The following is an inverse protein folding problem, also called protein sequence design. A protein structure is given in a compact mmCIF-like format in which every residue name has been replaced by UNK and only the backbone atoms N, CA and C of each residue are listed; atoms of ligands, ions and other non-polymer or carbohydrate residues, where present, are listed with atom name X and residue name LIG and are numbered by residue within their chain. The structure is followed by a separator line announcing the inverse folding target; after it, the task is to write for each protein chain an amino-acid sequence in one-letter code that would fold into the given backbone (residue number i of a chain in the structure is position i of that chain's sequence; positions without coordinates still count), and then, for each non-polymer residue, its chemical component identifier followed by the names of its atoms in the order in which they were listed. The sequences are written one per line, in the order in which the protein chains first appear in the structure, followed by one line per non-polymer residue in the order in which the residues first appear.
data_IF_353057829491
#
_entry.id   IF_353057829491
#
_cell.length_a   1.000
_cell.length_b   1.000
_cell.length_c   1.000
_cell.angle_alpha   90.00
_cell.angle_beta   90.00
_cell.angle_gamma   90.00
#
_symmetry.space_group_name_H-M   'P 1'
#
loop_
_entity.id
_entity.type
_entity.pdbx_description
1 polymer ?
#
# COMPACT_ATOMS: atom_id res chain seq x y z
N UNK A 1 -14.01 -17.54 -11.23
CA UNK A 1 -12.84 -16.81 -12.17
C UNK A 1 -12.97 -15.47 -12.96
N UNK A 2 -12.13 -14.53 -12.74
CA UNK A 2 -11.74 -13.23 -14.20
C UNK A 2 -11.32 -14.17 -15.00
N UNK A 3 -12.56 -13.65 -15.98
CA UNK A 3 -12.53 -14.02 -17.31
C UNK A 3 -11.97 -12.84 -18.54
N UNK A 4 -10.19 -11.97 -17.46
CA UNK A 4 -9.83 -11.28 -18.10
C UNK A 4 -10.28 -10.14 -18.63
N UNK A 5 -11.51 -9.93 -17.91
CA UNK A 5 -12.22 -8.53 -18.69
C UNK A 5 -12.38 -7.47 -17.48
N UNK A 6 -11.85 -7.78 -15.82
CA UNK A 6 -12.08 -7.18 -14.73
C UNK A 6 -10.40 -6.45 -14.25
N UNK A 7 -10.07 -5.55 -13.80
CA UNK A 7 -8.94 -5.17 -13.46
C UNK A 7 -9.65 -4.80 -11.92
N UNK A 8 -8.78 -4.45 -10.46
CA UNK A 8 -9.14 -4.08 -9.89
C UNK A 8 -8.88 -2.58 -10.12
N UNK A 9 -10.82 -1.73 -9.19
CA UNK A 9 -10.26 0.05 -9.65
C UNK A 9 -10.72 0.97 -10.89
N UNK A 10 -11.65 -0.56 -11.46
CA UNK A 10 -12.24 0.34 -12.79
C UNK A 10 -14.23 0.68 -11.83
N UNK A 11 -14.09 1.99 -12.46
CA UNK A 11 -15.44 2.59 -12.08
C UNK A 11 -16.67 1.62 -12.05
N UNK A 12 -17.49 1.71 -11.57
CA UNK A 12 -19.17 0.70 -11.39
C UNK A 12 -19.61 1.20 -13.03
N UNK A 13 -19.47 2.36 -13.16
CA UNK A 13 -20.05 2.52 -14.72
C UNK A 13 -19.92 1.81 -15.70
N UNK A 14 -18.47 1.83 -15.74
CA UNK A 14 -17.60 1.13 -16.56
C UNK A 14 -18.17 -0.55 -16.37
N UNK A 15 -17.90 -0.92 -15.32
CA UNK A 15 -17.75 -2.29 -15.13
C UNK A 15 -19.46 -2.88 -15.78
N UNK A 16 -20.65 -2.79 -15.38
CA UNK A 16 -21.39 -2.22 -15.59
C UNK A 16 -21.60 -2.59 -17.01
N UNK A 17 -21.37 -1.79 -17.95
CA UNK A 17 -20.92 -1.87 -19.08
C UNK A 17 -20.37 -2.72 -20.11
N UNK A 18 -19.42 -3.55 -19.10
CA UNK A 18 -18.87 -4.21 -19.62
C UNK A 18 -19.21 -5.87 -19.37
N UNK A 19 -20.29 -5.89 -18.63
CA UNK A 19 -20.40 -6.94 -17.55
C UNK A 19 -22.19 -6.60 -17.01
N UNK A 20 -23.07 -6.69 -17.72
CA UNK A 20 -24.40 -6.11 -17.43
C UNK A 20 -24.94 -7.06 -15.96
N UNK A 21 -24.48 -8.16 -15.78
CA UNK A 21 -24.92 -9.07 -14.87
C UNK A 21 -23.84 -9.31 -13.73
N UNK A 22 -23.47 -8.49 -14.13
CA UNK A 22 -22.27 -7.74 -12.12
C UNK A 22 -22.89 -7.81 -11.05
N UNK A 23 -22.61 -8.85 -10.17
CA UNK A 23 -23.13 -8.77 -8.93
C UNK A 23 -22.38 -7.62 -8.01
N UNK A 24 -23.12 -6.85 -7.01
CA UNK A 24 -22.41 -6.06 -7.08
C UNK A 24 -22.58 -6.73 -4.95
N UNK A 25 -21.90 -6.91 -4.54
CA UNK A 25 -21.15 -7.70 -2.81
C UNK A 25 -21.35 -6.24 -2.27
N UNK A 26 -21.81 -5.46 -0.87
CA UNK A 26 -21.08 -4.98 0.25
C UNK A 26 -19.98 -5.42 0.65
N UNK A 27 -18.93 -4.58 0.70
CA UNK A 27 -17.88 -4.81 1.73
C UNK A 27 -18.02 -5.36 3.14
N UNK A 28 -17.23 -6.39 3.93
CA UNK A 28 -18.10 -7.02 4.92
C UNK A 28 -16.43 -6.97 5.53
N UNK A 29 -15.45 -5.82 6.14
CA UNK A 29 -14.23 -5.36 6.20
C UNK A 29 -13.79 -5.92 7.48
N UNK A 30 -14.97 -6.62 8.55
CA UNK A 30 -15.01 -7.24 10.04
C UNK A 30 -14.36 -8.57 9.76
N UNK A 31 -15.18 -9.27 8.53
CA UNK A 31 -14.57 -10.49 8.51
C UNK A 31 -13.23 -10.42 7.70
N UNK A 32 -13.21 -9.58 6.95
CA UNK A 32 -11.74 -9.58 6.20
C UNK A 32 -10.78 -9.05 7.08
N UNK A 33 -10.98 -8.37 8.25
CA UNK A 33 -9.93 -8.57 9.11
C UNK A 33 -9.57 -10.10 9.89
N UNK A 34 -11.13 -10.32 10.25
CA UNK A 34 -11.10 -11.57 11.28
C UNK A 34 -10.68 -12.60 10.05
N UNK A 35 -10.36 -13.09 9.29
CA UNK A 35 -9.70 -13.96 8.23
C UNK A 35 -8.08 -13.52 8.51
N UNK A 36 -7.81 -12.72 7.76
CA UNK A 36 -6.53 -12.13 7.95
C UNK A 36 -6.02 -11.85 9.34
N UNK A 37 -6.49 -12.05 10.39
CA UNK A 37 -5.82 -12.44 11.61
C UNK A 37 -5.57 -13.39 12.02
N UNK A 38 -6.66 -14.44 11.65
CA UNK A 38 -6.62 -16.14 11.61
C UNK A 38 -5.47 -15.99 10.47
N UNK A 39 -5.27 -15.76 9.31
CA UNK A 39 -4.35 -16.63 8.52
C UNK A 39 -2.46 -15.86 9.15
N UNK A 40 -2.43 -14.63 9.32
CA UNK A 40 -1.49 -14.28 10.47
C UNK A 40 -1.49 -15.03 11.34
N UNK A 41 -1.99 -15.64 11.92
CA UNK A 41 -1.60 -16.66 13.23
C UNK A 41 -1.16 -17.70 12.73
N UNK A 42 -1.70 -18.59 11.20
CA UNK A 42 -0.66 -19.42 11.04
C UNK A 42 0.40 -18.91 10.55
N UNK A 43 0.97 -17.47 10.07
CA UNK A 43 2.12 -17.39 9.45
C UNK A 43 3.20 -17.53 10.47
N UNK A 44 2.50 -16.96 12.24
CA UNK A 44 3.31 -16.58 13.46
C UNK A 44 3.85 -18.28 13.82
N UNK A 45 3.17 -19.13 13.37
CA UNK A 45 3.53 -20.84 13.58
C UNK A 45 5.34 -21.48 13.26
N UNK A 46 5.13 -20.63 12.10
CA UNK A 46 6.73 -20.69 10.99
C UNK A 46 7.71 -19.42 11.14
N UNK A 47 6.95 -18.80 11.39
CA UNK A 47 8.71 -17.14 11.73
C UNK A 47 8.02 -15.99 12.66
N UNK A 48 8.85 -15.72 13.33
CA UNK A 48 8.62 -14.47 14.01
C UNK A 48 8.74 -13.39 13.17
N UNK A 49 9.20 -13.50 12.30
CA UNK A 49 9.86 -12.43 11.12
C UNK A 49 8.75 -12.32 10.08
N UNK A 50 7.68 -11.36 10.16
CA UNK A 50 6.35 -11.40 9.63
C UNK A 50 6.08 -9.93 8.99
N UNK A 51 6.24 -9.22 7.52
CA UNK A 51 5.75 -8.58 7.77
C UNK A 51 4.40 -7.70 6.10
N UNK A 52 3.59 -7.68 7.78
CA UNK A 52 2.29 -7.64 6.44
C UNK A 52 2.20 -6.51 5.41
N UNK A 53 1.60 -6.45 4.17
CA UNK A 53 1.65 -5.61 3.20
C UNK A 53 0.33 -4.90 2.81
N UNK A 54 -0.61 -5.68 3.00
CA UNK A 54 -1.99 -5.97 3.00
C UNK A 54 -2.89 -6.99 4.14
N UNK A 55 -4.63 -6.71 3.91
CA UNK A 55 -5.11 -7.95 4.79
C UNK A 55 -4.32 -9.26 4.19
N UNK A 56 -4.07 -9.15 3.02
CA UNK A 56 -4.30 -10.97 2.60
C UNK A 56 -3.01 -10.78 2.12
N UNK A 57 -1.56 -10.17 2.14
CA UNK A 57 -0.66 -10.43 2.11
C UNK A 57 0.69 -9.87 3.01
N UNK A 58 1.73 -10.64 3.30
CA UNK A 58 3.06 -10.55 4.08
C UNK A 58 4.03 -11.22 3.17
N UNK A 59 5.01 -10.65 4.01
CA UNK A 59 6.39 -11.17 3.42
C UNK A 59 6.80 -11.88 5.10
N UNK A 60 7.22 -13.40 4.89
CA UNK A 60 7.50 -14.28 5.93
C UNK A 60 8.99 -14.25 5.29
N UNK A 61 10.21 -13.85 6.81
CA UNK A 61 11.57 -14.97 6.44
C UNK A 61 11.46 -15.84 7.36
N UNK A 62 11.68 -16.97 6.58
CA UNK A 62 11.71 -18.39 6.39
C UNK A 62 12.92 -19.01 6.75
N UNK A 63 14.58 -18.01 6.94
CA UNK A 63 15.61 -18.45 6.69
C UNK A 63 15.71 -19.60 7.70
N UNK A 64 15.45 -19.47 9.18
CA UNK A 64 15.40 -20.22 9.90
C UNK A 64 13.99 -21.17 9.85
N UNK A 65 14.33 -22.54 9.84
CA UNK A 65 13.68 -23.51 9.55
C UNK A 65 12.82 -23.84 11.09
N UNK A 66 12.11 -23.42 12.03
CA UNK A 66 11.59 -23.71 13.22
C UNK A 66 10.83 -24.64 13.49
N UNK A 67 10.31 -25.53 12.04
CA UNK A 67 9.44 -26.43 11.84
C UNK A 67 10.39 -27.83 11.78
N UNK A 68 11.08 -27.50 10.83
CA UNK A 68 12.24 -28.66 10.51
C UNK A 68 11.03 -29.34 8.68
N UNK A 69 10.52 -28.51 8.19
CA UNK A 69 10.25 -29.00 6.91
C UNK A 69 11.49 -29.02 5.96
N UNK A 70 12.73 -28.40 5.73
CA UNK A 70 13.70 -28.83 5.63
C UNK A 70 14.29 -27.95 4.66
N UNK A 71 12.71 -27.20 3.49
CA UNK A 71 12.54 -26.11 2.34
C UNK A 71 12.07 -24.71 2.50
N UNK A 72 12.16 -23.51 2.44
CA UNK A 72 11.14 -22.79 2.36
C UNK A 72 9.83 -22.94 1.11
N UNK A 73 9.91 -24.03 0.38
CA UNK A 73 8.98 -24.36 -0.36
C UNK A 73 8.49 -25.62 0.43
N UNK A 74 8.50 -26.42 1.13
CA UNK A 74 7.97 -26.80 1.59
C UNK A 74 6.91 -26.37 3.14
N UNK A 75 7.49 -25.33 3.15
CA UNK A 75 7.18 -24.51 4.46
C UNK A 75 5.85 -23.49 3.74
N UNK A 76 6.05 -22.99 2.53
CA UNK A 76 4.70 -22.53 1.98
C UNK A 76 3.52 -23.04 1.16
N UNK A 77 4.17 -24.57 1.09
CA UNK A 77 3.28 -25.37 0.73
C UNK A 77 2.38 -25.75 1.96
N UNK A 78 3.21 -25.91 2.96
CA UNK A 78 2.30 -26.03 4.55
C UNK A 78 1.43 -25.29 4.65
N UNK A 79 1.85 -23.82 4.46
CA UNK A 79 0.68 -22.55 5.19
C UNK A 79 -0.04 -22.52 4.42
N UNK A 80 0.07 -22.85 2.31
CA UNK A 80 -1.32 -23.13 1.71
C UNK A 80 -2.16 -24.15 2.33
N UNK A 81 -1.51 -25.04 2.26
CA UNK A 81 -2.24 -26.38 2.83
C UNK A 81 -3.12 -26.15 4.24
N UNK A 82 -2.78 -25.27 5.37
CA UNK A 82 -3.19 -25.17 6.36
C UNK A 82 -4.32 -23.87 5.90
N UNK A 83 -4.17 -22.44 5.24
CA UNK A 83 -4.74 -21.87 5.55
C UNK A 83 -6.20 -22.21 4.61
N UNK A 84 -6.12 -23.12 3.57
CA UNK A 84 -7.05 -24.11 2.98
C UNK A 84 -8.39 -24.74 3.57
N UNK A 85 -7.24 -25.25 4.93
CA UNK A 85 -7.63 -26.14 5.84
C UNK A 85 -8.85 -25.74 6.86
N UNK A 86 -7.85 -24.15 7.45
CA UNK A 86 -8.74 -23.58 8.03
C UNK A 86 -9.66 -22.04 8.16
N UNK A 87 -9.49 -21.87 6.68
CA UNK A 87 -10.42 -21.03 6.21
C UNK A 87 -11.19 -21.34 5.04
N UNK A 88 -10.81 -22.08 4.64
CA UNK A 88 -11.39 -22.65 3.06
C UNK A 88 -11.37 -21.64 1.74
N UNK A 89 -10.48 -20.92 2.47
CA UNK A 89 -9.83 -20.07 1.09
C UNK A 89 -8.27 -20.66 0.38
N UNK A 90 -8.14 -20.47 -0.72
CA UNK A 90 -6.79 -20.77 -1.07
C UNK A 90 -5.94 -19.31 -1.06
N UNK A 91 -4.44 -20.10 -0.99
CA UNK A 91 -3.35 -18.89 -1.51
C UNK A 91 -2.60 -19.02 -2.88
N UNK A 92 -1.78 -18.04 -2.93
CA UNK A 92 -0.53 -18.67 -3.76
C UNK A 92 0.56 -17.88 -3.04
N UNK A 93 2.12 -18.37 -3.25
CA UNK A 93 3.39 -18.48 -2.70
C UNK A 93 4.03 -17.22 -3.34
N UNK A 94 5.35 -17.29 -3.11
CA UNK A 94 5.92 -16.98 -3.68
C UNK A 94 7.12 -17.15 -3.22
N UNK A 95 8.72 -17.65 -3.45
CA UNK A 95 9.52 -18.22 -2.59
C UNK A 95 10.93 -18.32 -3.33
N UNK A 96 11.78 -16.91 -2.64
CA UNK A 96 12.77 -16.32 -3.44
C UNK A 96 13.75 -15.81 -1.98
N UNK A 97 14.94 -15.50 -2.62
CA UNK A 97 16.25 -15.31 -1.21
C UNK A 97 15.79 -13.94 -1.26
N UNK A 98 15.28 -13.01 -1.78
CA UNK A 98 14.91 -11.57 -1.41
C UNK A 98 13.43 -11.03 -1.12
N UNK A 99 12.81 -10.04 -0.57
CA UNK A 99 11.47 -9.78 -1.04
C UNK A 99 11.43 -9.53 -2.34
N UNK A 100 11.77 -8.68 -2.79
CA UNK A 100 11.59 -8.13 -4.32
C UNK A 100 11.48 -9.27 -5.28
N UNK A 101 12.23 -10.30 -5.31
CA UNK A 101 11.91 -11.51 -6.21
C UNK A 101 10.93 -12.17 -5.54
N UNK A 102 10.64 -12.48 -4.56
CA UNK A 102 9.57 -13.27 -3.65
C UNK A 102 7.80 -12.73 -4.04
N UNK A 103 8.13 -11.43 -4.03
CA UNK A 103 6.40 -10.76 -4.43
C UNK A 103 6.24 -10.91 -6.31
N UNK A 104 7.39 -10.80 -6.56
CA UNK A 104 7.25 -11.09 -8.39
C UNK A 104 6.73 -12.30 -8.94
N UNK A 105 7.89 -13.35 -7.95
CA UNK A 105 7.25 -14.86 -7.75
C UNK A 105 6.22 -15.05 -7.52
N UNK A 106 5.39 -14.60 -5.94
CA UNK A 106 3.70 -14.76 -5.65
C UNK A 106 3.01 -14.43 -6.68
N UNK A 107 2.96 -13.64 -7.90
CA UNK A 107 1.95 -13.48 -8.52
C UNK A 107 1.85 -14.15 -9.77
N UNK A 108 3.01 -15.22 -10.12
CA UNK A 108 3.77 -15.83 -11.55
C UNK A 108 2.49 -16.83 -12.45
N UNK A 109 2.10 -17.47 -10.43
CA UNK A 109 1.45 -19.12 -10.42
C UNK A 109 -0.05 -19.13 -9.70
N UNK A 110 -0.63 -17.50 -10.04
CA UNK A 110 -1.99 -17.25 -9.41
C UNK A 110 -2.81 -18.15 -10.65
N UNK A 111 -4.24 -18.26 -9.97
CA UNK A 111 -4.72 -18.48 -8.71
C UNK A 111 -4.24 -20.07 -7.97
N UNK A 112 -4.10 -20.00 -6.67
CA UNK A 112 -3.72 -21.24 -5.85
C UNK A 112 -2.53 -22.16 -6.59
N UNK A 113 -1.62 -21.37 -6.66
CA UNK A 113 0.00 -22.03 -7.09
C UNK A 113 1.29 -21.45 -6.38
N UNK A 114 2.14 -22.34 -6.23
CA UNK A 114 3.75 -21.97 -6.04
C UNK A 114 4.63 -21.49 -7.30
N UNK A 115 5.65 -20.09 -6.72
CA UNK A 115 6.53 -20.19 -7.77
C UNK A 115 7.63 -20.05 -6.82
N UNK A 116 8.74 -20.38 -7.56
CA UNK A 116 10.00 -20.41 -6.76
C UNK A 116 11.08 -19.94 -7.65
N UNK A 117 11.87 -19.31 -7.12
CA UNK A 117 12.88 -18.56 -8.00
C UNK A 117 14.21 -18.46 -7.31
N UNK A 118 15.38 -19.45 -7.77
CA UNK A 118 16.27 -19.17 -6.92
C UNK A 118 17.83 -18.25 -7.05
N UNK A 119 18.82 -18.41 -6.30
CA UNK A 119 19.67 -17.02 -7.02
C UNK A 119 20.41 -17.08 -8.44
N UNK A 120 20.59 -18.12 -8.60
CA UNK A 120 20.79 -18.65 -10.00
C UNK A 120 20.16 -18.14 -11.06
N UNK A 121 18.75 -18.01 -10.89
CA UNK A 121 17.09 -17.50 -11.34
C UNK A 121 17.18 -16.41 -11.45
N UNK A 122 17.32 -15.61 -10.64
CA UNK A 122 16.83 -14.31 -9.98
C UNK A 122 17.21 -13.49 -11.20
N UNK A 123 18.24 -12.75 -11.36
CA UNK A 123 18.66 -11.78 -11.75
C UNK A 123 17.83 -11.90 -13.67
N UNK A 124 17.94 -13.28 -13.98
CA UNK A 124 17.76 -13.47 -15.49
C UNK A 124 15.83 -13.53 -15.15
N UNK A 125 15.51 -13.91 -14.45
CA UNK A 125 14.01 -13.98 -14.25
C UNK A 125 13.43 -12.22 -14.39
N UNK A 126 14.24 -11.92 -13.33
CA UNK A 126 13.95 -10.26 -13.77
C UNK A 126 14.18 -9.86 -14.95
N UNK A 127 15.15 -9.71 -15.04
CA UNK A 127 15.53 -8.73 -16.65
C UNK A 127 14.17 -9.25 -17.91
N UNK A 128 13.85 -10.91 -17.92
CA UNK A 128 12.74 -11.14 -18.52
C UNK A 128 11.37 -10.43 -18.52
N UNK A 129 11.06 -9.81 -17.35
CA UNK A 129 10.23 -9.16 -17.12
C UNK A 129 9.85 -7.67 -17.95
N UNK A 130 8.71 -7.08 -17.79
CA UNK A 130 7.90 -6.02 -17.83
C UNK A 130 8.40 -5.09 -16.71
N UNK A 131 8.83 -3.76 -16.42
CA UNK A 131 8.93 -2.58 -15.02
C UNK A 131 7.87 -2.84 -14.47
N UNK A 132 6.50 -2.52 -15.42
CA UNK A 132 5.75 -2.19 -14.70
C UNK A 132 5.26 -3.38 -13.78
N UNK A 133 5.38 -4.56 -13.97
CA UNK A 133 5.19 -5.56 -12.79
C UNK A 133 6.36 -5.68 -11.88
N UNK A 134 7.36 -4.67 -11.47
CA UNK A 134 8.45 -4.56 -10.16
C UNK A 134 7.16 -3.93 -9.25
N UNK A 135 7.32 -4.73 -8.25
CA UNK A 135 6.74 -3.86 -7.00
C UNK A 135 7.83 -2.37 -6.46
N UNK A 136 6.68 -1.76 -6.46
CA UNK A 136 7.13 0.19 -6.06
C UNK A 136 7.46 0.80 -7.24
N UNK A 137 7.19 0.09 -9.08
CA UNK A 137 7.17 0.99 -9.88
C UNK A 137 5.45 1.04 -10.03
N UNK A 138 5.30 2.13 -9.93
CA UNK A 138 4.01 2.66 -10.59
C UNK A 138 3.96 3.22 -11.61
N UNK A 139 2.03 3.18 -12.03
CA UNK A 139 1.85 3.66 -13.30
C UNK A 139 2.32 4.87 -13.64
N UNK A 140 2.51 5.49 -12.78
CA UNK A 140 3.55 7.07 -13.20
C UNK A 140 4.71 6.90 -13.39
N UNK A 141 5.58 6.22 -13.21
CA UNK A 141 6.66 5.43 -12.68
C UNK A 141 7.33 4.65 -14.19
N UNK A 142 6.13 4.12 -14.53
CA UNK A 142 6.49 3.12 -15.68
C UNK A 142 5.86 3.92 -16.81
N UNK A 143 5.37 5.04 -16.95
CA UNK A 143 5.17 6.22 -18.06
C UNK A 143 6.44 6.81 -17.93
N UNK A 144 6.70 7.24 -16.98
CA UNK A 144 8.26 7.69 -17.59
C UNK A 144 9.72 7.02 -17.60
N UNK A 145 9.61 5.81 -16.98
CA UNK A 145 10.23 4.37 -17.64
C UNK A 145 9.95 4.02 -19.10
N UNK A 146 9.07 4.07 -19.57
CA UNK A 146 8.53 4.23 -21.02
C UNK A 146 9.07 5.27 -21.88
N UNK A 147 9.17 6.72 -21.51
CA UNK A 147 9.73 7.41 -22.66
C UNK A 147 11.10 7.50 -22.58
N UNK A 148 11.40 6.80 -21.40
CA UNK A 148 13.12 7.27 -21.37
C UNK A 148 13.28 5.59 -22.24
N UNK A 149 12.62 4.70 -22.88
CA UNK A 149 12.84 3.51 -23.49
C UNK A 149 13.68 2.44 -22.98
N UNK A 150 12.49 2.48 -21.05
CA UNK A 150 12.92 1.86 -20.40
C UNK A 150 11.43 0.26 -20.03
N UNK A 151 11.73 -0.51 -20.94
CA UNK A 151 10.47 -1.20 -20.74
C UNK A 151 10.22 -2.93 -20.03
N UNK A 152 11.71 -3.11 -19.93
CA UNK A 152 11.59 -4.91 -19.24
C UNK A 152 13.02 -4.28 -18.33
N UNK A 153 13.42 -5.46 -17.20
CA UNK A 153 14.28 -5.49 -16.59
C UNK A 153 15.35 -5.38 -17.19
N UNK A 154 15.92 -6.47 -18.66
CA UNK A 154 16.81 -6.15 -19.38
C UNK A 154 17.71 -4.70 -19.76
N UNK A 155 16.31 -3.71 -19.89
CA UNK A 155 16.78 -2.40 -20.57
C UNK A 155 17.20 -2.00 -19.20
N UNK A 156 16.83 -2.31 -17.78
CA UNK A 156 16.46 -1.12 -16.93
C UNK A 156 18.34 -2.00 -16.27
N UNK A 157 18.64 -2.79 -16.64
CA UNK A 157 19.54 -3.67 -16.17
C UNK A 157 20.92 -2.78 -17.02
N UNK A 158 20.78 -2.42 -18.27
CA UNK A 158 21.82 -1.61 -19.26
C UNK A 158 21.86 -0.30 -18.47
N UNK A 159 21.14 0.49 -17.79
CA UNK A 159 20.83 1.73 -17.12
C UNK A 159 21.99 1.56 -15.97
N UNK A 160 23.53 2.97 -16.39
CA UNK A 160 23.80 2.96 -15.37
C UNK A 160 23.24 3.68 -13.89
N UNK A 161 24.28 3.86 -12.88
CA UNK A 161 23.73 4.27 -11.95
C UNK A 161 23.57 5.84 -11.83
N UNK A 162 24.21 6.41 -12.41
CA UNK A 162 24.50 7.53 -12.42
C UNK A 162 23.23 8.33 -13.20
N UNK A 163 22.89 7.53 -14.51
CA UNK A 163 21.45 7.70 -15.37
C UNK A 163 20.15 7.71 -14.42
N UNK A 164 20.50 6.35 -13.65
CA UNK A 164 18.72 6.45 -13.10
C UNK A 164 18.69 7.49 -11.75
N UNK A 165 20.03 8.12 -10.86
CA UNK A 165 20.13 8.68 -9.98
C UNK A 165 19.54 10.29 -10.74
N UNK A 166 19.90 10.88 -11.96
CA UNK A 166 19.14 11.92 -12.75
C UNK A 166 17.82 11.70 -12.98
N UNK A 167 17.57 10.43 -13.28
CA UNK A 167 16.04 10.42 -13.85
C UNK A 167 15.12 10.01 -12.27
N UNK A 168 15.42 9.46 -11.51
CA UNK A 168 14.77 9.08 -10.62
C UNK A 168 15.19 9.35 -9.14
N UNK A 169 15.92 10.06 -8.96
CA UNK A 169 16.63 10.39 -7.99
C UNK A 169 16.95 9.53 -6.67
N UNK A 170 16.39 9.15 -5.49
CA UNK A 170 16.76 8.65 -4.54
C UNK A 170 16.33 6.76 -4.51
N UNK A 171 15.41 6.90 -5.79
CA UNK A 171 14.93 5.42 -6.08
C UNK A 171 15.73 4.91 -7.00
N UNK A 172 16.83 5.58 -7.66
CA UNK A 172 17.60 4.82 -8.43
C UNK A 172 18.52 3.48 -7.56
N UNK A 173 19.21 3.80 -6.63
CA UNK A 173 19.69 2.39 -5.79
C UNK A 173 18.75 1.07 -6.10
N UNK A 174 17.43 1.47 -5.00
CA UNK A 174 16.39 0.35 -5.45
C UNK A 174 16.40 -0.40 -6.94
N UNK A 175 16.10 0.69 -8.04
CA UNK A 175 15.79 0.47 -9.13
C UNK A 175 16.90 -0.47 -10.14
N UNK A 176 18.37 -0.02 -9.70
CA UNK A 176 19.36 -0.53 -9.91
C UNK A 176 20.24 -1.74 -9.60
N UNK A 177 19.39 -1.80 -8.02
CA UNK A 177 19.75 -3.18 -7.91
C UNK A 177 18.59 -4.58 -7.82
N UNK A 178 17.47 -4.03 -8.09
CA UNK A 178 16.08 -5.04 -8.21
C UNK A 178 16.44 -5.34 -9.74
N UNK A 179 16.74 -4.35 -10.94
CA UNK A 179 17.09 -5.10 -12.56
C UNK A 179 18.40 -6.13 -12.23
N UNK A 180 19.27 -6.45 -10.91
CA UNK A 180 20.27 -7.16 -10.61
C UNK A 180 20.11 -8.62 -9.96
N UNK A 181 18.37 -8.29 -9.47
CA UNK A 181 17.76 -8.87 -8.22
C UNK A 181 18.44 -9.19 -7.15
N UNK A 182 18.93 -7.85 -7.03
CA UNK A 182 19.68 -7.42 -5.48
C UNK A 182 18.18 -6.60 -4.65
N UNK A 183 18.28 -7.19 -3.37
CA UNK A 183 17.33 -6.47 -2.76
C UNK A 183 17.65 -6.75 -1.09
N UNK A 184 17.99 -5.70 -0.43
CA UNK A 184 18.71 -6.47 1.22
C UNK A 184 18.25 -5.62 1.75
N UNK A 185 16.43 -5.42 1.53
CA UNK A 185 15.17 -4.70 2.68
C UNK A 185 15.25 -6.11 3.32
N UNK A 186 15.10 -6.15 4.66
CA UNK A 186 14.97 -7.51 5.12
C UNK A 186 13.49 -7.24 5.47
N UNK A 187 12.86 -8.26 5.90
CA UNK A 187 10.89 -8.27 6.71
C UNK A 187 11.64 -7.52 8.04
N UNK A 188 10.23 -6.68 7.92
CA UNK A 188 10.27 -6.11 9.73
C UNK A 188 8.87 -5.98 9.73
N UNK A 189 9.22 -6.81 11.15
CA UNK A 189 7.98 -7.23 11.96
C UNK A 189 6.65 -6.01 12.14
N UNK A 190 6.84 -4.75 12.69
CA UNK A 190 6.91 -3.51 13.02
C UNK A 190 7.11 -2.54 12.63
N UNK A 191 6.13 -1.73 11.58
CA UNK A 191 6.21 -0.58 11.44
C UNK A 191 4.90 0.40 11.82
N UNK A 192 5.37 0.90 12.79
CA UNK A 192 4.52 2.05 13.10
C UNK A 192 4.66 2.79 12.40
N UNK A 193 2.76 2.87 12.19
CA UNK A 193 2.04 4.21 10.99
C UNK A 193 2.81 5.42 11.38
N UNK A 194 3.39 6.07 10.37
CA UNK A 194 3.88 7.62 9.78
C UNK A 194 2.60 8.67 10.12
N UNK A 195 1.55 8.77 9.53
CA UNK A 195 0.23 9.03 10.12
C UNK A 195 -0.77 8.13 10.31
N UNK A 196 -1.75 8.77 10.96
CA UNK A 196 -3.73 8.17 11.33
C UNK A 196 -4.60 8.92 10.93
N UNK A 197 -5.25 8.84 10.01
CA UNK A 197 -6.65 10.09 9.41
C UNK A 197 -7.36 9.07 8.80
N UNK A 198 -8.24 9.75 8.88
CA UNK A 198 -9.84 9.00 7.97
C UNK A 198 -9.75 9.64 6.42
N UNK A 199 -10.66 9.38 5.30
CA UNK A 199 -10.79 10.10 4.53
C UNK A 199 -12.25 9.97 3.85
N UNK A 200 -13.13 10.51 3.24
CA UNK A 200 -14.45 10.32 2.73
C UNK A 200 -14.96 10.77 1.30
N UNK A 201 -14.54 10.14 0.30
CA UNK A 201 -15.66 10.13 -1.18
C UNK A 201 -17.08 10.43 -0.96
N UNK A 202 -17.67 11.26 -0.93
CA UNK A 202 -19.13 12.01 -1.01
C UNK A 202 -19.89 11.72 -2.75
N UNK A 203 -20.90 11.10 -1.97
CA UNK A 203 -21.96 10.91 -2.94
C UNK A 203 -22.21 12.12 -4.06
N UNK A 204 -22.46 13.01 -3.30
CA UNK A 204 -22.87 14.40 -4.04
C UNK A 204 -21.76 15.36 -3.98
N UNK A 205 -20.60 16.61 -4.46
CA UNK A 205 -20.46 17.16 -4.48
C UNK A 205 -20.65 18.09 -3.77
N UNK A 206 -19.98 18.53 -2.30
CA UNK A 206 -20.65 19.75 -1.98
C UNK A 206 -19.58 20.84 -1.72
N UNK A 207 -20.60 22.28 -2.16
CA UNK A 207 -20.21 23.39 -2.28
C UNK A 207 -20.51 24.39 -1.00
N UNK A 208 -21.08 24.33 -0.01
CA UNK A 208 -21.75 25.30 0.79
C UNK A 208 -20.32 25.22 2.17
N UNK A 209 -19.88 25.95 2.35
CA UNK A 209 -19.57 25.82 4.26
C UNK A 209 -19.66 25.23 4.76
N UNK A 210 -21.15 25.00 4.97
CA UNK A 210 -22.05 24.30 6.09
C UNK A 210 -22.04 22.73 6.07
N UNK A 211 -22.18 22.38 5.06
CA UNK A 211 -21.87 20.66 4.63
C UNK A 211 -20.47 20.51 4.84
N UNK A 212 -19.50 21.08 4.21
CA UNK A 212 -17.90 20.85 3.92
C UNK A 212 -17.79 20.95 5.75
N UNK A 213 -18.02 21.93 6.14
CA UNK A 213 -17.70 21.73 8.21
C UNK A 213 -18.57 20.29 8.73
N UNK A 214 -19.65 20.36 8.51
CA UNK A 214 -20.67 18.96 8.63
C UNK A 214 -19.54 17.58 8.22
N UNK A 215 -19.48 17.71 6.80
CA UNK A 215 -18.49 16.21 6.58
C UNK A 215 -17.54 16.55 7.29
N UNK A 216 -16.72 17.37 7.44
CA UNK A 216 -15.11 17.04 8.48
C UNK A 216 -14.96 16.65 9.59
N UNK A 217 -16.62 17.54 10.19
CA UNK A 217 -16.63 16.86 11.67
C UNK A 217 -16.73 15.51 11.74
N UNK A 218 -17.81 14.60 11.00
CA UNK A 218 -17.83 13.45 10.57
C UNK A 218 -16.11 12.47 10.17
N UNK A 219 -15.10 13.04 9.56
CA UNK A 219 -13.86 12.81 8.74
C UNK A 219 -13.51 12.63 10.08
N UNK A 220 -13.36 13.72 11.03
CA UNK A 220 -12.50 14.21 12.30
C UNK A 220 -13.03 13.29 13.46
N UNK A 221 -14.25 12.39 13.65
CA UNK A 221 -14.71 11.99 14.37
C UNK A 221 -14.43 10.51 14.54
N UNK A 222 -14.29 10.12 12.28
CA UNK A 222 -13.93 8.26 12.08
C UNK A 222 -12.04 8.54 12.09
N UNK A 223 -11.34 9.90 12.26
CA UNK A 223 -9.93 10.08 12.54
C UNK A 223 -9.40 9.37 13.79
N UNK A 224 -10.38 10.25 15.00
CA UNK A 224 -9.87 10.64 15.79
C UNK A 224 -10.19 9.27 16.70
N UNK A 225 -10.96 8.35 16.13
CA UNK A 225 -11.36 6.77 17.34
C UNK A 225 -10.02 6.17 16.56
N UNK A 226 -9.80 6.15 15.62
CA UNK A 226 -7.96 5.75 15.15
C UNK A 226 -7.06 6.34 15.55
N UNK A 227 -6.98 7.84 16.26
CA UNK A 227 -5.76 7.87 16.45
C UNK A 227 -5.63 7.63 17.97
N UNK A 228 -6.87 7.25 18.52
CA UNK A 228 -7.22 7.47 20.08
C UNK A 228 -6.32 5.52 20.44
N UNK A 229 -7.24 4.49 19.24
CA UNK A 229 -7.08 3.01 19.24
C UNK A 229 -5.33 2.50 18.89
N UNK A 230 -4.90 3.39 18.29
CA UNK A 230 -3.43 3.22 18.11
C UNK A 230 -2.41 4.21 19.07
N UNK A 231 -2.69 4.70 20.16
CA UNK A 231 -2.36 5.75 21.10
C UNK A 231 -1.07 6.61 20.65
N UNK A 232 -1.71 7.19 19.53
CA UNK A 232 -0.50 8.03 18.61
C UNK A 232 -0.45 9.91 18.92
N UNK A 233 0.69 10.38 18.78
CA UNK A 233 0.77 11.65 19.16
C UNK A 233 1.44 11.77 18.60
N UNK A 234 0.67 13.31 17.38
CA UNK A 234 1.43 13.81 16.55
C UNK A 234 1.50 15.09 16.54
N UNK A 235 2.15 16.04 15.64
CA UNK A 235 1.99 17.31 15.92
C UNK A 235 1.21 17.95 14.41
N UNK A 236 1.33 17.50 13.47
CA UNK A 236 1.01 18.14 12.08
C UNK A 236 -0.31 17.59 11.92
N UNK A 237 -1.19 18.11 11.48
CA UNK A 237 -2.83 18.44 10.91
C UNK A 237 -3.11 18.60 9.59
N UNK A 238 -3.13 17.38 9.14
CA UNK A 238 -3.12 17.58 7.01
C UNK A 238 -4.59 17.63 6.90
N UNK A 239 -5.22 18.67 6.44
CA UNK A 239 -6.22 18.14 5.26
C UNK A 239 -5.81 18.20 4.16
N UNK A 240 -6.65 17.20 3.66
CA UNK A 240 -7.03 16.45 2.02
C UNK A 240 -8.14 17.12 1.22
N UNK A 241 -8.36 17.93 0.34
CA UNK A 241 -9.11 18.08 -0.07
C UNK A 241 -9.40 17.57 -1.62
N UNK A 242 -10.09 17.08 -2.51
CA UNK A 242 -10.33 16.74 -3.76
C UNK A 242 -11.65 17.60 -4.68
N UNK A 243 -11.29 18.28 -5.43
CA UNK A 243 -12.04 18.72 -6.14
C UNK A 243 -13.29 18.15 -6.82
N UNK A 244 -14.46 18.73 -7.74
CA UNK A 244 -14.65 17.57 -8.66
C UNK A 244 -14.25 17.08 -9.76
N UNK A 245 -13.48 18.33 -10.39
CA UNK A 245 -12.25 17.88 -11.41
C UNK A 245 -10.78 16.56 -10.94
N UNK A 246 -11.72 15.94 -9.57
CA UNK A 246 -10.66 15.66 -9.36
C UNK A 246 -9.01 15.96 -8.76
N UNK A 247 -8.56 17.23 -9.17
CA UNK A 247 -7.59 17.79 -8.79
C UNK A 247 -7.80 17.82 -6.62
N UNK A 248 -6.55 17.27 -6.61
CA UNK A 248 -6.45 16.96 -5.06
C UNK A 248 -5.66 18.18 -4.66
N UNK A 249 -5.58 19.07 -3.90
CA UNK A 249 -4.83 19.85 -2.91
C UNK A 249 -4.97 19.33 -1.28
N UNK A 250 -3.76 19.23 -0.31
CA UNK A 250 -3.27 19.01 0.67
C UNK A 250 -2.74 20.82 1.49
N UNK A 251 -3.44 20.55 2.35
CA UNK A 251 -2.60 21.66 3.17
C UNK A 251 -2.62 21.03 4.47
N UNK A 252 -1.15 21.60 5.36
CA UNK A 252 -0.93 21.32 6.81
C UNK A 252 -0.40 22.36 7.71
N UNK A 253 -1.03 21.52 8.90
CA UNK A 253 -0.84 22.79 10.00
C UNK A 253 0.09 22.01 11.38
N UNK A 254 1.99 21.94 11.25
CA UNK A 254 2.17 21.76 12.29
C UNK A 254 2.48 22.63 13.82
N UNK A 255 1.98 22.14 15.04
CA UNK A 255 2.19 23.09 16.21
C UNK A 255 3.62 22.31 16.92
N UNK A 256 4.47 23.19 17.83
CA UNK A 256 5.09 23.12 18.48
C UNK A 256 4.78 21.76 19.69
N UNK A 257 3.64 21.78 20.11
CA UNK A 257 3.06 20.59 20.80
C UNK A 257 2.85 19.72 20.43
N UNK A 258 2.52 18.88 20.61
CA UNK A 258 1.57 17.49 19.77
C UNK A 258 -0.09 17.80 20.07
N UNK A 259 -1.23 17.72 19.11
CA UNK A 259 -2.49 17.90 18.98
C UNK A 259 -2.99 16.88 20.49
N UNK A 260 -3.54 17.77 21.10
CA UNK A 260 -4.27 16.50 22.67
C UNK A 260 -5.17 16.33 22.63
N UNK A 261 -6.37 16.34 21.56
CA UNK A 261 -7.40 16.12 21.65
C UNK A 261 -8.24 16.59 20.46
N UNK A 262 -9.57 15.37 20.37
CA UNK A 262 -10.71 15.54 19.37
C UNK A 262 -10.67 17.24 18.86
N UNK A 263 -10.74 18.00 19.74
CA UNK A 263 -11.62 19.13 19.50
C UNK A 263 -10.02 19.91 19.08
N UNK A 264 -9.03 20.08 19.63
CA UNK A 264 -8.11 20.73 18.85
C UNK A 264 -7.37 20.51 17.27
N UNK A 265 -7.75 18.74 17.38
CA UNK A 265 -7.87 18.17 16.19
C UNK A 265 -8.45 18.90 14.63
N UNK A 266 -9.66 18.81 15.18
CA UNK A 266 -10.97 19.22 14.27
C UNK A 266 -11.04 20.83 13.87
N UNK A 267 -10.55 21.84 15.41
CA UNK A 267 -10.24 23.16 14.40
C UNK A 267 -9.13 23.33 14.05
N UNK A 268 -7.53 22.86 13.92
CA UNK A 268 -6.78 23.09 13.45
C UNK A 268 -7.43 22.70 11.85
N UNK A 269 -8.15 21.52 11.35
CA UNK A 269 -8.95 20.62 10.29
C UNK A 269 -9.40 21.83 9.77
N UNK A 270 -10.76 22.23 10.47
CA UNK A 270 -11.85 23.50 10.01
C UNK A 270 -10.98 24.58 9.70
N UNK A 271 -10.22 25.15 10.54
CA UNK A 271 -9.04 26.27 10.02
C UNK A 271 -8.54 26.53 8.25
N UNK A 272 -7.66 25.23 8.63
CA UNK A 272 -7.18 24.92 6.90
C UNK A 272 -8.70 24.76 5.97
N UNK A 273 -9.43 23.73 6.34
CA UNK A 273 -10.69 24.23 5.05
C UNK A 273 -11.34 25.57 5.31
N UNK A 274 -11.35 26.10 5.74
CA UNK A 274 -12.07 27.87 5.77
C UNK A 274 -11.33 28.32 5.18
N UNK A 275 -9.78 28.70 5.11
CA UNK A 275 -8.75 29.57 3.94
C UNK A 275 -9.46 28.65 2.30
N UNK A 276 -9.69 27.47 2.39
CA UNK A 276 -9.92 26.69 0.93
C UNK A 276 -11.09 27.62 0.17
N UNK A 277 -12.39 28.41 0.76
CA UNK A 277 -13.31 28.85 0.66
C UNK A 277 -13.11 29.96 -0.18
N UNK A 278 -14.43 30.35 -1.03
CA UNK A 278 -15.63 29.63 -1.35
C UNK A 278 -14.68 28.78 -2.40
N UNK A 279 -15.67 26.98 -2.46
CA UNK A 279 -15.08 26.38 -3.39
C UNK A 279 -16.15 25.93 -4.62
N UNK A 280 -16.40 26.73 -5.56
CA UNK A 280 -17.07 26.94 -6.26
C UNK A 280 -18.06 25.69 -7.19
N UNK A 281 -16.59 24.82 -7.68
CA UNK A 281 -16.89 23.86 -8.59
C UNK A 281 -17.73 22.70 -7.48
N UNK A 282 -17.56 22.55 -6.11
CA UNK A 282 -17.54 21.69 -5.19
C UNK A 282 -15.92 20.55 -4.89
N UNK A 283 -16.45 19.97 -3.73
CA UNK A 283 -15.50 18.81 -2.88
C UNK A 283 -15.84 17.90 -2.94
N UNK A 284 -15.24 16.82 -3.62
CA UNK A 284 -15.81 15.22 -3.81
C UNK A 284 -15.09 14.33 -2.73
N UNK A 285 -14.16 14.99 -2.15
CA UNK A 285 -13.52 14.35 -0.72
C UNK A 285 -12.91 15.25 -0.15
N UNK A 286 -13.10 14.95 1.01
CA UNK A 286 -12.34 15.57 2.45
C UNK A 286 -11.84 14.13 2.98
N UNK A 287 -10.36 14.51 3.29
CA UNK A 287 -9.74 13.75 4.79
C UNK A 287 -8.87 14.58 5.68
N UNK A 288 -8.90 14.30 6.97
CA UNK A 288 -8.14 14.60 7.84
C UNK A 288 -7.06 13.36 8.19
N UNK A 289 -5.89 14.23 8.54
CA UNK A 289 -4.58 13.45 8.82
C UNK A 289 -3.88 13.43 10.24
N UNK A 290 -3.54 13.31 11.10
CA UNK A 290 -2.24 13.27 12.18
C UNK A 290 -1.31 12.49 11.63
N UNK A 291 -0.48 13.48 11.77
CA UNK A 291 1.65 12.76 11.19
C UNK A 291 2.36 13.75 12.26
N UNK A 292 3.59 13.48 12.18
CA UNK A 292 4.55 14.19 12.69
C UNK A 292 4.41 13.39 14.43
N UNK A 293 4.64 11.97 14.18
CA UNK A 293 4.30 11.55 15.58
C UNK A 293 5.62 11.41 16.57
N UNK A 294 5.45 11.76 17.55
CA UNK A 294 6.40 11.85 18.34
C UNK A 294 6.49 10.48 19.17
N UNK A 295 7.69 9.84 19.21
CA UNK A 295 8.22 8.80 19.51
C UNK A 295 8.56 7.35 18.47
N UNK A 296 9.66 6.86 18.27
CA UNK A 296 10.06 5.77 17.58
C UNK A 296 10.86 6.41 15.66
N UNK A 297 12.27 6.55 16.17
CA UNK A 297 13.19 6.59 14.96
C UNK A 297 12.88 8.11 13.97
N UNK A 298 13.35 9.02 14.04
CA UNK A 298 14.02 9.89 13.27
C UNK A 298 15.08 9.45 11.97
N UNK A 299 14.71 8.48 11.31
CA UNK A 299 15.14 8.06 10.31
C UNK A 299 14.06 8.75 9.36
N UNK A 300 14.99 9.68 8.92
CA UNK A 300 14.76 10.75 7.94
C UNK A 300 14.33 10.14 6.54
N UNK A 301 13.47 9.42 6.25
CA UNK A 301 13.21 9.24 4.83
C UNK A 301 13.51 10.35 4.00
N UNK A 302 14.23 10.76 3.18
CA UNK A 302 13.81 12.03 2.35
C UNK A 302 12.79 11.86 1.44
N UNK A 303 11.84 12.59 1.42
CA UNK A 303 10.32 12.99 1.18
C UNK A 303 10.72 13.70 -0.75
N UNK A 304 10.30 13.24 -1.42
CA UNK A 304 10.53 13.90 -2.46
C UNK A 304 9.91 15.45 -3.06
N UNK A 305 10.80 15.98 -3.36
CA UNK A 305 10.90 17.19 -4.11
C UNK A 305 10.60 17.25 -5.57
#
# INVERSE_FOLDING_TARGET
TRSGHFRIAVTDGIAIRKCPDLVFVPPRFDVYREVSDRIRAIFADYTDLIEPLSLDEAYLDVTEDIRGLGTAAAIAEEIRARIKADTGLTASAGVSYNKFIAKLASDQNKPDGICIITPKRGAAFVQSLPVKRFHGVGPVTAQKMERLGILTGADLYGMTLAFLQAHFGSYADYLYGAARGIDHRPVRVNRAAKSVGAERTFETNLTTAEDLRAALHRVADAAWVRIERHGTRGRTVTLKLRHADFRTITRARSSQAPVTDKAAFLAAGLDLLMAQLPVPDGVRLLGLTLSGIMGEDDEIQPSLL
#
